data_IF_892057987010
#
_entry.id   IF_892057987010
#
_cell.length_a   1.000
_cell.length_b   1.000
_cell.length_c   1.000
_cell.angle_alpha   90.00
_cell.angle_beta   90.00
_cell.angle_gamma   90.00
#
_symmetry.space_group_name_H-M   'P 1'
#
loop_
_entity.id
_entity.type
_entity.pdbx_description
1 polymer ?
#
# COMPACT_ATOMS: atom_id res chain seq x y z
N UNK A 1 30.90 -21.98 -39.82
CA UNK A 1 28.90 -21.54 -39.46
C UNK A 1 28.13 -22.56 -38.38
N UNK A 2 28.68 -21.84 -36.68
CA UNK A 2 28.34 -22.57 -35.41
C UNK A 2 27.09 -21.25 -35.20
N UNK A 3 25.79 -21.94 -35.23
CA UNK A 3 24.60 -21.06 -35.24
C UNK A 3 24.77 -21.05 -33.47
N UNK A 4 25.09 -20.05 -32.99
CA UNK A 4 25.23 -19.97 -31.04
C UNK A 4 23.69 -19.48 -31.08
N UNK A 5 23.10 -20.72 -30.56
CA UNK A 5 21.47 -20.41 -30.13
C UNK A 5 21.98 -19.72 -28.64
N UNK A 6 21.29 -18.41 -28.95
CA UNK A 6 21.10 -16.88 -27.35
C UNK A 6 19.94 -18.58 -26.62
N UNK A 7 20.07 -18.95 -25.33
CA UNK A 7 19.37 -19.09 -24.73
C UNK A 7 18.98 -18.00 -23.96
N UNK A 8 17.54 -18.08 -24.24
CA UNK A 8 16.64 -17.15 -23.78
C UNK A 8 16.23 -17.35 -22.36
N UNK A 9 17.09 -16.38 -21.77
CA UNK A 9 16.97 -16.44 -19.91
C UNK A 9 15.64 -15.16 -19.83
N UNK A 10 14.58 -15.85 -20.51
CA UNK A 10 13.55 -14.61 -19.94
C UNK A 10 12.31 -15.41 -19.76
N UNK A 11 12.77 -16.00 -18.32
CA UNK A 11 11.89 -16.83 -17.64
C UNK A 11 11.83 -16.30 -16.39
N UNK A 12 12.42 -15.49 -15.75
CA UNK A 12 12.46 -14.23 -14.57
C UNK A 12 12.37 -13.18 -14.20
N UNK A 13 11.97 -12.57 -15.69
CA UNK A 13 11.58 -11.03 -15.78
C UNK A 13 10.57 -10.62 -16.23
N UNK A 14 9.35 -11.61 -15.97
CA UNK A 14 7.99 -11.20 -15.72
C UNK A 14 7.22 -11.66 -14.90
N UNK A 15 7.89 -11.71 -13.15
CA UNK A 15 7.49 -11.45 -12.55
C UNK A 15 6.69 -10.05 -12.00
N UNK A 16 5.09 -9.39 -12.22
CA UNK A 16 5.73 -8.28 -12.06
C UNK A 16 5.91 -7.56 -10.59
N UNK A 17 6.99 -6.55 -10.86
CA UNK A 17 7.92 -5.72 -9.51
C UNK A 17 6.52 -5.45 -8.14
N UNK A 18 7.07 -6.33 -7.28
CA UNK A 18 6.18 -5.72 -6.22
C UNK A 18 6.25 -4.74 -5.53
N UNK A 19 5.37 -3.87 -5.12
CA UNK A 19 5.15 -2.63 -4.21
C UNK A 19 4.35 -2.86 -3.24
N UNK A 20 4.97 -2.51 -1.76
CA UNK A 20 4.20 -2.29 -0.46
C UNK A 20 4.24 -1.15 -0.50
N UNK A 21 3.20 -0.53 0.15
CA UNK A 21 2.67 1.53 0.29
C UNK A 21 2.06 0.68 1.92
N UNK A 22 3.11 1.63 2.74
CA UNK A 22 2.44 1.59 4.43
C UNK A 22 1.38 3.28 4.09
N UNK A 23 0.12 2.90 4.60
CA UNK A 23 -0.37 4.18 5.03
C UNK A 23 -1.17 4.09 6.37
N UNK A 24 -0.70 4.71 6.77
CA UNK A 24 -1.10 5.16 8.60
C UNK A 24 -1.53 6.14 8.63
N UNK A 25 -2.56 6.44 9.63
CA UNK A 25 -3.23 8.05 9.60
C UNK A 25 -4.85 7.74 9.48
N UNK A 26 -5.65 8.82 9.00
CA UNK A 26 -7.09 9.06 9.40
C UNK A 26 -7.53 8.17 7.38
N UNK A 27 -8.45 8.54 7.42
CA UNK A 27 -9.03 8.02 6.01
C UNK A 27 -8.95 9.15 4.89
N UNK A 28 -8.27 10.13 5.45
CA UNK A 28 -7.44 10.99 4.26
C UNK A 28 -6.18 10.58 3.47
N UNK A 29 -5.29 10.47 4.73
CA UNK A 29 -4.37 9.59 4.53
C UNK A 29 -4.23 8.51 3.39
N UNK A 30 -5.16 7.55 3.91
CA UNK A 30 -4.69 6.39 2.80
C UNK A 30 -5.56 6.39 1.52
N UNK A 31 -6.13 7.32 1.24
CA UNK A 31 -7.17 7.68 0.31
C UNK A 31 -6.36 8.31 -1.26
N UNK A 32 -5.28 8.60 -0.76
CA UNK A 32 -4.27 9.36 -1.90
C UNK A 32 -3.31 8.03 -2.31
N UNK A 33 -3.05 7.25 -1.62
CA UNK A 33 -2.07 5.57 -1.47
C UNK A 33 -2.93 4.95 -2.31
N UNK A 34 -4.63 4.94 -1.57
CA UNK A 34 -5.66 3.75 -2.40
C UNK A 34 -5.67 3.86 -3.87
N UNK A 35 -5.67 5.50 -4.35
CA UNK A 35 -5.55 6.04 -6.04
C UNK A 35 -4.14 5.75 -6.36
N UNK A 36 -2.94 5.83 -6.32
CA UNK A 36 -1.38 5.47 -6.35
C UNK A 36 -1.65 3.63 -6.50
N UNK A 37 -2.06 3.04 -5.27
CA UNK A 37 -2.04 1.64 -5.66
C UNK A 37 -3.02 0.97 -6.77
N UNK A 38 -4.03 1.61 -7.28
CA UNK A 38 -5.05 1.55 -7.95
C UNK A 38 -4.07 1.39 -9.56
N UNK A 39 -3.22 3.01 -9.49
CA UNK A 39 -2.63 3.34 -10.96
C UNK A 39 -1.98 1.93 -11.08
N UNK A 40 -0.68 1.66 -9.97
CA UNK A 40 0.33 0.96 -10.37
C UNK A 40 -0.29 -0.29 -10.71
N UNK A 41 -1.20 -1.33 -9.84
CA UNK A 41 -2.31 -2.09 -10.45
C UNK A 41 -2.59 -1.93 -12.10
N UNK A 42 -3.22 -1.33 -12.69
CA UNK A 42 -2.99 -1.04 -13.94
C UNK A 42 -1.78 -1.32 -14.65
N UNK A 43 -0.68 -0.72 -14.33
CA UNK A 43 0.62 -0.75 -15.09
C UNK A 43 1.40 -2.11 -14.59
N UNK A 44 0.66 -3.00 -14.21
CA UNK A 44 1.20 -4.30 -14.29
C UNK A 44 1.83 -4.73 -12.90
N UNK A 45 1.90 -4.29 -11.60
CA UNK A 45 2.66 -3.86 -10.75
C UNK A 45 1.87 -5.20 -9.82
N UNK A 46 2.83 -5.95 -8.97
CA UNK A 46 1.68 -6.61 -7.58
C UNK A 46 1.35 -5.50 -6.50
N UNK A 47 0.68 -5.10 -6.08
CA UNK A 47 0.39 -4.09 -5.22
C UNK A 47 -0.25 -4.81 -3.86
N UNK A 48 0.77 -3.97 -2.76
CA UNK A 48 -0.35 -4.44 -1.55
C UNK A 48 -0.33 -3.01 -0.97
N UNK A 49 -1.25 -2.49 -0.22
CA UNK A 49 -1.76 -1.49 0.58
C UNK A 49 -1.67 -1.90 2.05
N UNK A 50 -0.64 -1.51 2.88
CA UNK A 50 -0.82 -1.62 4.37
C UNK A 50 -1.45 -0.40 4.90
N UNK A 51 -2.80 -1.50 5.59
CA UNK A 51 -3.43 0.14 6.77
C UNK A 51 -4.09 -0.84 7.94
N UNK A 52 -4.40 0.42 8.41
CA UNK A 52 -5.40 -0.64 9.97
C UNK A 52 -6.64 -1.35 9.34
N UNK A 53 -6.90 -2.50 10.38
CA UNK A 53 -8.03 -2.89 10.19
C UNK A 53 -9.38 -2.07 9.61
N UNK A 54 -9.79 -1.17 10.47
CA UNK A 54 -10.82 -0.29 9.90
C UNK A 54 -11.07 0.27 8.62
N UNK A 55 -10.08 0.46 7.85
CA UNK A 55 -9.63 0.57 6.70
C UNK A 55 -9.59 -0.53 5.37
N UNK A 56 -9.54 -1.72 5.80
CA UNK A 56 -9.16 -2.80 4.94
C UNK A 56 -10.15 -2.99 3.93
N UNK A 57 -12.20 -3.28 4.52
CA UNK A 57 -12.75 -2.83 3.73
C UNK A 57 -12.97 -1.94 2.86
N UNK A 58 -12.66 -0.53 2.76
CA UNK A 58 -12.29 0.09 1.93
C UNK A 58 -11.81 0.21 0.85
N UNK A 59 -10.42 -0.44 1.08
CA UNK A 59 -9.39 -0.88 -0.01
C UNK A 59 -10.11 -1.97 -1.25
N UNK A 60 -10.06 -3.04 -0.14
CA UNK A 60 -10.88 -4.43 -0.24
C UNK A 60 -11.84 -4.24 -1.46
N UNK A 61 -12.86 -3.63 -1.06
CA UNK A 61 -13.82 -2.91 -2.17
C UNK A 61 -13.57 -1.91 -3.60
N UNK A 62 -12.21 -1.58 -3.41
CA UNK A 62 -11.37 -0.86 -4.22
C UNK A 62 -10.63 -1.48 -5.32
N UNK A 63 -10.83 -2.91 -5.06
CA UNK A 63 -9.67 -4.34 -5.89
C UNK A 63 -8.41 -4.22 -5.21
N UNK A 64 -8.04 -3.55 -4.34
CA UNK A 64 -6.28 -3.52 -3.82
C UNK A 64 -6.46 -4.55 -2.38
N UNK A 65 -5.17 -5.33 -3.03
CA UNK A 65 -5.01 -6.29 -2.18
C UNK A 65 -4.30 -5.73 -0.68
N UNK A 66 -4.67 -6.18 0.29
CA UNK A 66 -4.41 -5.49 2.06
C UNK A 66 -3.21 -6.19 2.96
N UNK A 67 -3.02 -5.52 3.59
CA UNK A 67 -2.14 -6.07 4.78
C UNK A 67 -2.71 -5.39 5.95
N UNK A 68 -2.88 -5.93 7.10
CA UNK A 68 -3.13 -5.08 8.29
C UNK A 68 -2.03 -4.67 9.01
N UNK A 69 -1.53 -2.97 9.01
CA UNK A 69 -0.30 -2.94 9.97
C UNK A 69 -0.81 -1.68 10.81
N UNK A 70 0.07 -1.48 11.81
CA UNK A 70 -0.06 -0.50 12.91
C UNK A 70 -1.18 -0.69 13.75
N UNK A 71 -1.35 0.42 14.15
CA UNK A 71 -2.50 0.77 15.66
C UNK A 71 -3.67 1.54 15.74
N UNK A 72 -4.64 1.54 15.99
CA UNK A 72 -5.31 2.73 15.35
C UNK A 72 -4.76 3.93 16.11
N UNK A 73 -4.39 4.84 14.94
CA UNK A 73 -4.06 6.24 15.35
C UNK A 73 -5.17 7.46 15.81
N UNK A 74 -6.36 6.94 15.34
CA UNK A 74 -7.45 7.73 16.39
C UNK A 74 -6.79 7.54 17.94
N UNK A 75 -6.78 6.48 18.19
CA UNK A 75 -6.60 6.08 19.80
C UNK A 75 -5.59 6.65 20.34
N UNK A 76 -4.54 7.13 19.57
CA UNK A 76 -2.79 7.64 19.78
C UNK A 76 -2.98 9.24 19.81
N UNK A 77 -4.19 9.93 19.01
CA UNK A 77 -4.45 11.24 18.75
C UNK A 77 -5.87 11.53 19.93
N UNK A 78 -6.47 11.02 20.59
CA UNK A 78 -7.02 10.42 21.93
C UNK A 78 -6.68 10.66 22.36
N UNK A 79 -5.75 10.19 23.02
CA UNK A 79 -5.28 9.06 24.51
C UNK A 79 -4.28 9.44 24.94
N UNK A 80 -3.18 9.89 23.85
CA UNK A 80 -1.40 10.09 24.24
C UNK A 80 -1.90 11.86 24.79
N UNK A 81 -0.92 11.90 25.68
CA UNK A 81 -0.95 13.65 25.65
C UNK A 81 -0.20 14.61 24.55
N UNK A 82 0.71 13.73 24.12
CA UNK A 82 0.98 14.41 22.66
C UNK A 82 0.01 14.88 21.81
N UNK A 83 -0.84 13.65 21.48
CA UNK A 83 -1.99 13.34 20.61
C UNK A 83 -3.10 14.25 21.11
N UNK A 84 -3.11 14.50 22.25
CA UNK A 84 -4.65 15.71 22.71
C UNK A 84 -4.01 16.90 22.37
N UNK A 85 -2.60 17.17 22.59
CA UNK A 85 -1.94 18.78 22.57
C UNK A 85 -2.20 18.69 21.22
N UNK A 86 -2.03 18.24 20.06
CA UNK A 86 -2.07 18.59 18.43
C UNK A 86 -3.47 18.72 18.36
N UNK A 87 -4.21 18.15 18.74
CA UNK A 87 -6.06 18.09 18.60
C UNK A 87 -6.29 20.03 19.21
N UNK A 88 -5.95 20.07 20.04
CA UNK A 88 -6.03 21.62 20.86
C UNK A 88 -5.17 22.93 20.19
N UNK A 89 -4.35 22.65 19.48
CA UNK A 89 -3.69 24.07 18.90
C UNK A 89 -3.33 23.44 17.18
N UNK A 90 -4.26 23.10 16.10
CA UNK A 90 -4.16 22.97 14.75
C UNK A 90 -3.16 23.80 14.00
#
# INVERSE_FOLDING_TARGET
>A
MENILHENDNSNDQIGKRIFIPAIGSLGDVKPYLILAKELKKQGYIVWLGVHERFMDEVQNNGIDTVEIGGDMEIALSTTPDGIELQRNP
#
